data_IF_748170632637
#
_entry.id   IF_748170632637
#
_cell.length_a   1.000
_cell.length_b   1.000
_cell.length_c   1.000
_cell.angle_alpha   90.00
_cell.angle_beta   90.00
_cell.angle_gamma   90.00
#
_symmetry.space_group_name_H-M   'P 1'
#
loop_
_entity.id
_entity.type
_entity.pdbx_description
1 polymer ?
#
# COMPACT_ATOMS: atom_id res chain seq x y z
N UNK A 1 27.30 2.89 -13.71
CA UNK A 1 26.61 3.92 -13.41
C UNK A 1 26.43 4.71 -12.59
N UNK A 2 27.11 5.78 -12.28
CA UNK A 2 26.72 6.46 -10.88
C UNK A 2 26.06 7.43 -11.06
N UNK A 3 24.62 7.75 -10.76
CA UNK A 3 23.89 8.59 -11.07
C UNK A 3 22.80 8.98 -10.23
N UNK A 4 22.32 8.39 -8.60
CA UNK A 4 21.51 8.83 -7.75
C UNK A 4 21.80 8.95 -6.65
N UNK A 5 22.90 9.82 -6.40
CA UNK A 5 23.72 10.44 -5.06
C UNK A 5 22.93 11.85 -4.76
N UNK A 6 22.65 12.32 -5.53
CA UNK A 6 22.02 13.80 -5.96
C UNK A 6 20.63 13.68 -5.25
N UNK A 7 19.75 12.79 -5.06
CA UNK A 7 18.17 12.64 -4.34
C UNK A 7 18.55 12.40 -3.06
N UNK A 8 19.64 11.73 -2.65
CA UNK A 8 19.82 11.31 -1.27
C UNK A 8 20.09 12.96 -0.47
N UNK A 9 20.94 13.55 -0.68
CA UNK A 9 21.66 14.84 -0.10
C UNK A 9 20.36 15.86 -0.02
N UNK A 10 19.28 15.61 -0.82
CA UNK A 10 18.06 17.08 -1.27
C UNK A 10 16.97 16.61 0.78
N UNK A 11 16.76 15.29 1.28
CA UNK A 11 16.32 14.26 2.42
C UNK A 11 16.62 15.08 3.81
N UNK A 12 18.22 14.71 3.59
CA UNK A 12 19.25 15.05 4.79
C UNK A 12 19.02 16.54 5.32
N UNK A 13 19.35 17.95 4.50
CA UNK A 13 18.76 18.94 5.35
C UNK A 13 17.48 19.23 5.92
N UNK A 14 16.58 18.88 4.57
CA UNK A 14 15.49 18.79 5.50
C UNK A 14 15.22 17.93 6.65
N UNK A 15 15.40 16.68 6.92
CA UNK A 15 15.39 16.16 8.31
C UNK A 15 15.95 17.23 9.51
N UNK A 16 17.33 17.39 8.95
CA UNK A 16 17.66 18.28 10.16
C UNK A 16 16.81 19.89 10.51
N UNK A 17 16.57 20.62 9.29
CA UNK A 17 15.55 21.42 9.84
C UNK A 17 14.13 21.31 10.67
N UNK A 18 13.91 19.74 10.06
CA UNK A 18 12.86 19.52 10.53
C UNK A 18 12.92 18.88 12.71
N UNK A 19 14.12 18.36 12.47
CA UNK A 19 14.47 17.80 13.95
C UNK A 19 14.98 18.90 14.85
N UNK A 20 15.31 20.01 14.49
CA UNK A 20 15.59 21.56 15.01
C UNK A 20 14.14 22.55 15.33
N UNK A 21 13.37 22.14 13.90
CA UNK A 21 11.95 22.84 14.30
C UNK A 21 11.11 21.95 15.55
N UNK A 22 11.24 20.09 15.42
CA UNK A 22 10.30 19.65 16.08
C UNK A 22 11.04 20.25 18.00
N UNK A 23 12.38 20.25 17.86
CA UNK A 23 12.95 20.31 19.00
C UNK A 23 13.13 22.09 19.75
N UNK A 24 12.63 22.85 18.98
CA UNK A 24 11.94 24.01 19.10
C UNK A 24 10.89 24.58 19.05
N UNK A 25 9.61 24.30 18.81
CA UNK A 25 8.46 24.53 18.65
C UNK A 25 7.39 23.17 19.04
N UNK A 26 8.15 22.22 19.19
CA UNK A 26 6.92 20.96 20.06
C UNK A 26 7.01 21.37 21.74
N UNK A 27 6.19 22.21 22.67
CA UNK A 27 6.46 22.13 23.59
C UNK A 27 6.10 20.79 24.08
N UNK A 28 7.37 20.59 25.28
CA UNK A 28 7.22 18.92 25.59
C UNK A 28 6.31 18.44 26.63
N UNK A 29 5.19 18.21 25.80
CA UNK A 29 4.30 17.27 26.51
C UNK A 29 4.16 15.90 27.24
N UNK A 30 5.03 16.28 28.14
CA UNK A 30 5.36 14.91 29.12
C UNK A 30 4.27 14.66 29.30
N UNK A 31 4.31 13.36 28.43
CA UNK A 31 3.48 12.11 29.07
C UNK A 31 3.11 12.08 30.81
N UNK A 32 1.95 12.58 31.33
CA UNK A 32 1.80 12.72 33.13
C UNK A 32 2.78 11.17 33.25
N UNK A 33 3.04 9.87 31.89
CA UNK A 33 3.71 8.74 33.07
C UNK A 33 4.50 8.57 32.23
N UNK A 34 5.92 8.88 31.88
CA UNK A 34 6.88 8.27 30.99
C UNK A 34 7.30 6.51 31.06
N UNK A 35 6.38 6.02 30.33
CA UNK A 35 6.42 4.44 30.21
C UNK A 35 8.08 4.30 29.66
N UNK A 36 8.94 3.16 30.28
CA UNK A 36 10.13 2.77 29.59
C UNK A 36 9.62 2.36 28.35
N UNK A 37 10.77 2.36 26.97
CA UNK A 37 10.74 2.15 25.84
C UNK A 37 11.70 0.57 25.90
N UNK A 38 10.28 -0.14 25.31
CA UNK A 38 10.43 -1.77 24.85
C UNK A 38 11.75 -1.76 23.68
N UNK A 39 13.05 -1.99 24.36
CA UNK A 39 14.33 -2.38 23.21
C UNK A 39 14.26 -3.51 22.91
N UNK A 40 13.59 -4.05 23.39
CA UNK A 40 13.62 -5.84 22.86
C UNK A 40 12.76 -6.30 21.85
N UNK A 41 11.28 -5.43 22.43
CA UNK A 41 10.64 -5.14 20.91
C UNK A 41 10.92 -4.31 19.65
N UNK A 42 11.69 -3.42 19.86
CA UNK A 42 11.76 -2.90 19.01
C UNK A 42 13.11 -3.18 17.61
N UNK A 43 14.23 -4.21 18.59
CA UNK A 43 15.02 -4.63 17.45
C UNK A 43 14.57 -5.87 17.31
N UNK A 44 13.75 -6.41 17.52
CA UNK A 44 12.34 -7.91 16.96
C UNK A 44 12.06 -7.43 15.96
N UNK A 45 11.42 -6.08 16.01
CA UNK A 45 10.37 -5.89 15.02
C UNK A 45 10.82 -5.13 14.14
N UNK A 46 11.96 -4.43 14.07
CA UNK A 46 12.89 -3.64 13.27
C UNK A 46 13.79 -4.61 12.38
N UNK A 47 14.19 -5.45 13.10
CA UNK A 47 15.09 -6.41 12.53
C UNK A 47 14.34 -7.40 11.42
N UNK A 48 13.10 -8.06 11.86
CA UNK A 48 11.97 -8.44 11.93
C UNK A 48 11.50 -8.08 10.35
N UNK A 49 10.66 -6.58 10.27
CA UNK A 49 10.64 -5.88 9.54
C UNK A 49 11.98 -5.93 8.10
N UNK A 50 12.74 -5.28 8.70
CA UNK A 50 13.82 -5.16 7.47
C UNK A 50 14.48 -6.29 6.74
N UNK A 51 14.76 -7.63 7.34
CA UNK A 51 14.88 -9.10 7.03
C UNK A 51 13.09 -9.55 5.94
N UNK A 52 12.77 -9.20 6.11
CA UNK A 52 10.80 -9.13 5.60
C UNK A 52 11.52 -8.47 4.13
N UNK A 53 11.65 -6.83 4.08
CA UNK A 53 11.27 -5.91 3.13
C UNK A 53 12.43 -6.68 2.17
N UNK A 54 13.50 -6.41 3.09
CA UNK A 54 15.30 -7.05 2.02
C UNK A 54 14.49 -8.31 1.46
N UNK A 55 13.99 -8.95 1.91
CA UNK A 55 13.71 -10.35 1.19
C UNK A 55 12.90 -10.42 -0.12
N UNK A 56 11.78 -9.59 -0.05
CA UNK A 56 10.35 -9.52 -0.54
C UNK A 56 11.17 -8.85 -2.05
N UNK A 57 12.08 -7.79 -1.55
CA UNK A 57 12.60 -7.00 -2.68
C UNK A 57 13.65 -7.41 -3.72
N UNK A 58 14.32 -8.34 -3.10
CA UNK A 58 15.08 -9.60 -3.70
C UNK A 58 14.17 -10.50 -4.73
N UNK A 59 13.44 -10.83 -3.85
CA UNK A 59 12.10 -11.54 -5.18
C UNK A 59 11.76 -10.73 -5.96
N UNK A 60 11.74 -9.46 -6.30
CA UNK A 60 10.81 -8.55 -6.96
C UNK A 60 12.18 -8.52 -8.02
N UNK A 61 13.48 -8.23 -7.55
CA UNK A 61 14.74 -8.60 -8.45
C UNK A 61 15.78 -9.90 -8.16
N UNK A 62 15.36 -10.57 -8.70
CA UNK A 62 16.56 -11.41 -8.74
C UNK A 62 17.35 -11.96 -9.63
N UNK A 63 18.97 -11.10 -8.50
CA UNK A 63 20.13 -11.26 -9.12
C UNK A 63 20.80 -12.17 -8.61
N UNK A 64 20.71 -12.56 -7.78
CA UNK A 64 21.88 -14.17 -7.33
C UNK A 64 20.95 -14.96 -7.49
N UNK A 65 20.07 -15.32 -7.69
CA UNK A 65 18.68 -16.85 -7.95
C UNK A 65 17.89 -16.33 -6.49
N UNK A 66 16.90 -17.63 -6.44
CA UNK A 66 16.04 -17.19 -5.30
C UNK A 66 16.34 -17.83 -3.69
N UNK A 67 17.40 -18.73 -3.88
CA UNK A 67 17.86 -19.28 -2.66
C UNK A 67 18.20 -17.91 -0.87
N UNK A 68 18.81 -16.82 -1.28
CA UNK A 68 18.83 -15.93 -0.94
C UNK A 68 17.57 -15.36 -0.03
N UNK A 69 16.75 -14.93 -1.12
CA UNK A 69 15.57 -14.04 -1.30
C UNK A 69 14.81 -15.35 -0.14
N UNK A 70 14.56 -16.16 -0.02
CA UNK A 70 13.45 -17.50 0.41
C UNK A 70 14.00 -17.41 1.75
N UNK A 71 15.58 -17.37 1.90
CA UNK A 71 15.92 -17.47 3.37
C UNK A 71 15.66 -16.08 4.43
N UNK A 72 15.70 -15.34 3.46
CA UNK A 72 15.49 -13.69 4.02
C UNK A 72 14.06 -13.57 4.77
N UNK A 73 13.15 -13.76 4.05
CA UNK A 73 11.88 -13.97 4.23
C UNK A 73 11.74 -14.98 5.25
N UNK A 74 12.35 -16.15 4.91
CA UNK A 74 12.15 -17.09 6.20
C UNK A 74 12.61 -16.50 7.90
N UNK A 75 13.37 -15.74 7.96
CA UNK A 75 14.03 -15.57 8.79
C UNK A 75 13.62 -14.44 9.21
N UNK A 76 13.18 -13.59 8.52
CA UNK A 76 12.13 -12.58 8.89
C UNK A 76 10.80 -12.83 9.38
N UNK A 77 10.18 -13.52 8.71
CA UNK A 77 9.06 -14.72 9.45
C UNK A 77 9.05 -15.39 10.90
N UNK A 78 10.26 -16.13 10.64
CA UNK A 78 10.55 -16.19 12.32
C UNK A 78 10.85 -15.48 13.23
N UNK A 79 11.42 -14.41 12.94
CA UNK A 79 11.80 -13.17 14.19
C UNK A 79 10.70 -12.57 13.70
N UNK A 80 9.92 -12.01 13.01
CA UNK A 80 8.29 -11.34 13.41
C UNK A 80 7.74 -11.75 14.32
N UNK A 81 7.79 -13.36 14.00
CA UNK A 81 6.74 -14.53 15.15
C UNK A 81 7.48 -14.26 16.66
N UNK A 82 8.67 -14.19 17.06
CA UNK A 82 9.30 -13.74 17.75
C UNK A 82 8.79 -12.57 18.65
N UNK A 83 8.81 -11.19 17.79
CA UNK A 83 8.35 -10.06 17.90
C UNK A 83 6.96 -10.57 18.38
N UNK A 84 6.25 -10.46 17.73
CA UNK A 84 4.83 -10.73 18.02
C UNK A 84 4.74 -11.58 19.38
N UNK A 85 5.05 -12.53 19.51
CA UNK A 85 5.65 -13.06 20.91
C UNK A 85 5.39 -12.30 22.11
N UNK A 86 7.02 -11.28 21.93
CA UNK A 86 7.50 -10.58 22.59
C UNK A 86 6.86 -9.48 23.30
N UNK A 87 5.84 -8.95 22.12
CA UNK A 87 4.88 -7.92 21.95
C UNK A 87 3.77 -8.15 23.24
N UNK A 88 3.25 -9.64 22.53
CA UNK A 88 1.72 -9.87 23.63
C UNK A 88 2.28 -10.32 24.83
N UNK A 89 3.44 -10.21 25.97
CA UNK A 89 3.86 -10.56 26.92
C UNK A 89 4.49 -9.30 27.78
N UNK A 90 4.77 -8.34 26.80
CA UNK A 90 5.77 -7.66 27.60
C UNK A 90 4.72 -6.22 28.44
N UNK A 91 5.20 -6.12 29.80
CA UNK A 91 4.45 -4.57 30.67
C UNK A 91 4.22 -3.46 29.38
N UNK A 92 4.91 -3.34 28.73
CA UNK A 92 5.23 -1.93 28.40
C UNK A 92 5.20 -2.35 26.83
N UNK A 93 4.69 -2.72 26.08
CA UNK A 93 5.01 -2.99 24.80
C UNK A 93 5.40 -1.88 23.58
N UNK A 94 6.08 -2.12 22.62
CA UNK A 94 6.38 -0.91 21.95
C UNK A 94 5.12 -0.83 21.01
N UNK A 95 4.78 -1.52 20.44
CA UNK A 95 3.38 -1.80 19.75
C UNK A 95 2.78 -2.15 20.09
N UNK A 96 1.18 -1.47 20.58
CA UNK A 96 -0.11 -2.28 21.37
C UNK A 96 -0.66 -3.07 19.96
N UNK A 97 -0.90 -3.89 20.20
CA UNK A 97 -1.01 -4.78 19.40
C UNK A 97 -2.94 -5.05 19.50
N UNK A 98 -3.07 -4.73 20.53
CA UNK A 98 -5.33 -4.14 20.95
C UNK A 98 -5.43 -3.25 20.25
N UNK A 99 -4.66 -2.58 19.14
CA UNK A 99 -5.29 -1.93 18.33
C UNK A 99 -5.94 -2.70 17.25
N UNK A 100 -5.65 -4.16 17.00
CA UNK A 100 -5.86 -5.01 15.65
C UNK A 100 -7.45 -5.94 16.55
N UNK A 101 -7.98 -5.35 17.59
CA UNK A 101 -9.03 -5.92 18.44
C UNK A 101 -10.25 -4.89 17.95
N UNK A 102 -10.07 -3.70 17.28
CA UNK A 102 -10.53 -2.55 16.40
C UNK A 102 -11.10 -3.29 15.04
N UNK A 103 -12.56 -3.42 14.94
CA UNK A 103 -12.91 -4.24 13.84
C UNK A 103 -12.08 -3.19 12.68
N UNK A 104 -12.52 -1.79 12.46
CA UNK A 104 -12.18 -0.96 11.45
C UNK A 104 -10.57 -0.88 11.38
N UNK A 105 -9.68 -1.02 12.02
CA UNK A 105 -8.22 -0.87 12.38
C UNK A 105 -7.96 -1.88 11.41
N UNK A 106 -8.07 -3.63 12.18
CA UNK A 106 -8.14 -4.82 11.79
C UNK A 106 -7.97 -5.18 10.33
N UNK A 107 -9.73 -4.80 9.63
CA UNK A 107 -9.99 -5.02 8.47
C UNK A 107 -9.17 -3.87 7.07
N UNK A 108 -9.34 -2.88 7.93
CA UNK A 108 -8.38 -1.72 7.17
C UNK A 108 -6.66 -2.26 6.85
N UNK A 109 -6.05 -2.78 7.70
CA UNK A 109 -4.49 -3.05 8.17
C UNK A 109 -4.02 -4.52 7.93
N UNK A 110 -5.12 -5.38 8.45
CA UNK A 110 -4.58 -6.85 8.19
C UNK A 110 -5.29 -7.64 7.28
N UNK A 111 -6.65 -7.62 6.97
CA UNK A 111 -7.96 -7.64 6.09
C UNK A 111 -7.74 -7.43 4.41
N UNK A 112 -8.80 -7.03 4.25
CA UNK A 112 -9.07 -6.46 3.43
C UNK A 112 -8.09 -5.11 2.31
N UNK A 113 -8.14 -4.32 3.61
CA UNK A 113 -7.18 -3.26 2.85
C UNK A 113 -5.69 -3.59 2.79
N UNK A 114 -5.52 -4.40 3.63
CA UNK A 114 -4.04 -4.81 2.80
C UNK A 114 -3.92 -5.52 1.87
N UNK A 115 -4.92 -6.77 1.30
CA UNK A 115 -5.16 -7.03 -0.05
C UNK A 115 -5.20 -6.20 -1.14
N UNK A 116 -6.26 -5.17 -0.92
CA UNK A 116 -6.16 -4.13 -1.71
C UNK A 116 -5.16 -2.93 -2.20
N UNK A 117 -4.21 -3.32 -0.98
CA UNK A 117 -3.12 -2.09 -1.17
C UNK A 117 -1.73 -2.83 -2.03
N UNK A 118 -1.66 -4.32 -2.04
CA UNK A 118 -1.25 -4.80 -2.64
C UNK A 118 -1.63 -5.23 -4.32
N UNK A 119 -3.01 -4.98 -4.50
CA UNK A 119 -3.26 -4.36 -5.84
C UNK A 119 -3.12 -2.78 -6.00
N UNK A 120 -3.37 -2.12 -5.76
CA UNK A 120 -3.02 -0.89 -5.60
C UNK A 120 -1.57 -0.18 -6.02
N UNK A 121 -0.56 -1.21 -5.27
CA UNK A 121 0.32 -0.93 -5.33
C UNK A 121 1.65 -1.61 -6.79
N UNK A 122 0.60 -2.78 -6.87
CA UNK A 122 1.28 -3.42 -8.10
C UNK A 122 0.99 -2.63 -9.43
N UNK A 123 0.02 -1.77 -9.24
CA UNK A 123 -0.78 -1.22 -10.41
C UNK A 123 0.17 -0.53 -11.24
N UNK A 124 1.02 0.70 -10.61
CA UNK A 124 2.04 1.55 -11.24
C UNK A 124 3.16 1.03 -11.67
N UNK A 125 3.75 -0.29 -10.94
CA UNK A 125 5.03 -1.40 -11.29
C UNK A 125 4.30 -1.73 -12.77
N UNK A 126 3.41 -2.24 -12.75
CA UNK A 126 2.80 -3.00 -14.15
C UNK A 126 2.82 -2.12 -15.09
N UNK A 127 2.36 -0.83 -15.05
CA UNK A 127 1.65 0.34 -15.97
C UNK A 127 3.15 0.86 -16.30
N UNK A 128 4.45 1.05 -15.47
CA UNK A 128 5.77 1.10 -16.14
C UNK A 128 6.32 0.32 -17.07
N UNK A 129 6.50 -0.70 -16.45
CA UNK A 129 6.77 -1.97 -17.43
C UNK A 129 5.76 -2.32 -18.90
N UNK A 130 4.48 -2.08 -18.65
CA UNK A 130 3.80 -2.29 -19.91
C UNK A 130 3.91 -1.31 -21.12
N UNK A 131 4.29 -0.22 -20.65
CA UNK A 131 4.65 1.03 -21.37
C UNK A 131 5.87 0.87 -21.69
N UNK A 132 6.78 0.57 -21.26
CA UNK A 132 8.54 0.86 -21.70
C UNK A 132 8.56 -0.60 -22.23
N UNK A 133 8.18 -1.54 -21.65
CA UNK A 133 8.61 -3.24 -21.98
C UNK A 133 7.97 -3.54 -23.27
N UNK A 134 5.95 -3.32 -22.86
CA UNK A 134 5.63 -4.30 -23.54
C UNK A 134 4.77 -2.84 -24.97
N UNK A 135 5.09 -1.63 -25.00
CA UNK A 135 4.70 -0.77 -25.88
C UNK A 135 6.40 0.05 -26.71
N UNK A 136 6.97 -0.42 -26.26
CA UNK A 136 8.60 0.21 -26.24
C UNK A 136 8.27 1.73 -26.20
N UNK A 137 7.95 2.25 -25.58
CA UNK A 137 8.40 3.35 -25.03
C UNK A 137 9.63 4.33 -24.45
N UNK A 138 9.65 5.76 -24.62
CA UNK A 138 11.19 5.61 -24.05
C UNK A 138 10.38 6.14 -22.56
N UNK A 139 11.55 6.12 -21.74
CA UNK A 139 11.30 6.37 -20.21
C UNK A 139 10.73 7.53 -20.00
N UNK A 140 11.03 8.31 -20.67
CA UNK A 140 9.95 10.13 -20.32
C UNK A 140 8.66 9.60 -20.78
N UNK A 141 8.76 9.08 -21.96
CA UNK A 141 6.70 9.05 -22.39
C UNK A 141 5.99 8.30 -21.56
N UNK A 142 6.54 7.12 -20.95
CA UNK A 142 6.51 6.13 -20.19
C UNK A 142 5.72 6.99 -18.41
N UNK A 143 6.80 7.81 -18.22
CA UNK A 143 6.94 8.81 -17.25
C UNK A 143 5.45 9.48 -17.63
N UNK A 144 5.43 10.09 -18.46
CA UNK A 144 4.54 11.13 -18.52
C UNK A 144 3.11 10.57 -18.28
N UNK A 145 2.99 9.10 -19.05
CA UNK A 145 1.66 8.36 -18.78
C UNK A 145 1.21 8.49 -17.61
N UNK A 146 2.60 7.70 -17.06
CA UNK A 146 1.89 7.53 -15.80
C UNK A 146 1.79 8.95 -14.70
N UNK A 147 2.48 9.62 -15.30
CA UNK A 147 2.36 11.07 -14.47
C UNK A 147 0.40 11.05 -14.76
N UNK A 148 -0.17 11.14 -15.16
CA UNK A 148 -1.59 11.32 -15.73
C UNK A 148 -2.26 10.11 -14.65
N UNK A 149 -1.47 8.89 -14.60
CA UNK A 149 -2.53 8.06 -13.17
C UNK A 149 -1.76 8.73 -11.54
N UNK A 150 -0.90 9.37 -11.93
CA UNK A 150 -0.62 10.27 -10.47
C UNK A 150 -1.96 10.81 -10.88
N UNK A 151 -1.87 12.07 -11.31
CA UNK A 151 -2.84 13.48 -11.61
C UNK A 151 -4.00 13.33 -11.07
N UNK A 152 -4.62 12.04 -11.12
CA UNK A 152 -5.69 11.90 -10.38
C UNK A 152 -5.67 11.93 -9.06
N UNK A 153 -4.82 11.79 -8.11
CA UNK A 153 -5.44 12.60 -7.22
C UNK A 153 -5.35 13.73 -6.33
N UNK A 154 -5.13 14.98 -7.77
CA UNK A 154 -5.28 16.14 -8.31
C UNK A 154 -6.82 16.56 -7.53
N UNK A 155 -6.99 16.98 -6.72
CA UNK A 155 -8.73 17.19 -6.92
C UNK A 155 -9.59 16.03 -6.10
N UNK A 156 -8.77 15.01 -5.88
CA UNK A 156 -9.55 13.66 -4.95
C UNK A 156 -9.92 14.12 -3.35
N UNK A 157 -9.00 15.22 -2.49
CA UNK A 157 -10.01 15.60 -1.37
C UNK A 157 -11.41 15.87 -1.49
N UNK A 158 -11.39 16.96 -2.14
CA UNK A 158 -12.47 17.75 -2.48
C UNK A 158 -13.65 16.44 -2.36
N UNK A 159 -13.47 15.27 -3.85
CA UNK A 159 -14.39 14.85 -3.73
C UNK A 159 -14.98 13.61 -2.55
N UNK A 160 -13.40 13.59 -2.10
CA UNK A 160 -13.46 11.51 -0.99
C UNK A 160 -13.99 12.43 0.48
N UNK A 161 -14.17 13.32 0.60
CA UNK A 161 -14.63 13.77 2.24
C UNK A 161 -16.16 14.11 2.04
N UNK A 162 -16.60 15.06 0.95
CA UNK A 162 -18.16 14.65 0.63
C UNK A 162 -18.68 13.20 0.58
N UNK A 163 -18.13 12.52 -0.05
CA UNK A 163 -18.79 11.64 -0.86
C UNK A 163 -18.70 10.52 0.80
N UNK A 164 -17.60 10.49 0.89
CA UNK A 164 -17.72 9.48 2.93
C UNK A 164 -18.67 10.16 3.53
N UNK A 165 -18.84 11.31 3.94
CA UNK A 165 -20.19 11.73 4.52
C UNK A 165 -21.75 11.43 4.42
N UNK A 166 -21.52 11.24 3.15
CA UNK A 166 -22.96 11.50 2.18
C UNK A 166 -23.57 9.45 2.06
N UNK A 167 -21.85 8.61 1.94
CA UNK A 167 -22.66 7.19 1.57
C UNK A 167 -22.05 6.19 2.59
N UNK A 168 -21.24 6.45 3.71
CA UNK A 168 -20.33 5.98 4.60
C UNK A 168 -19.17 5.34 3.43
N UNK A 169 -18.38 4.80 5.12
CA UNK A 169 -16.97 4.12 4.41
C UNK A 169 -17.49 2.95 4.06
N UNK A 170 -18.57 2.04 4.52
CA UNK A 170 -19.05 0.32 3.62
C UNK A 170 -19.08 1.02 2.38
N UNK A 171 -20.15 1.53 1.95
CA UNK A 171 -20.35 2.06 0.14
C UNK A 171 -19.09 2.47 -0.44
N UNK A 172 -18.74 3.16 0.16
CA UNK A 172 -17.85 4.10 -0.47
C UNK A 172 -16.43 3.03 -0.97
N UNK A 173 -15.96 1.94 -0.02
CA UNK A 173 -15.24 1.46 -0.22
C UNK A 173 -15.26 0.12 -1.14
N UNK A 174 -16.51 -0.36 -0.97
CA UNK A 174 -17.16 -1.21 -1.64
C UNK A 174 -17.19 -1.33 -3.53
N UNK A 175 -17.99 0.42 -3.57
CA UNK A 175 -18.29 0.83 -4.67
C UNK A 175 -17.06 1.35 -5.58
N UNK A 176 -16.06 2.14 -5.04
CA UNK A 176 -14.96 2.39 -5.47
C UNK A 176 -13.67 1.38 -5.72
N UNK A 177 -13.88 0.75 -4.42
CA UNK A 177 -12.92 -0.45 -4.85
C UNK A 177 -12.84 -1.45 -6.23
N UNK A 178 -14.37 -1.69 -6.12
CA UNK A 178 -15.29 -2.35 -7.80
C UNK A 178 -14.62 -1.00 -8.81
N UNK A 179 -14.86 -0.25 -8.65
CA UNK A 179 -14.60 0.57 -9.69
C UNK A 179 -13.19 0.86 -9.80
N UNK A 180 -11.89 0.68 -9.30
CA UNK A 180 -10.87 0.39 -8.99
C UNK A 180 -10.01 -0.61 -9.64
N UNK A 181 -10.58 -1.48 -9.42
CA UNK A 181 -10.49 -3.05 -9.84
C UNK A 181 -11.14 -3.46 -11.35
N UNK A 182 -12.23 -2.83 -11.53
CA UNK A 182 -12.34 -2.68 -12.98
C UNK A 182 -11.57 -1.86 -14.09
N UNK A 183 -10.70 -0.47 -13.09
CA UNK A 183 -9.88 0.12 -14.32
C UNK A 183 -8.79 -0.71 -14.54
N UNK A 184 -8.05 -1.15 -12.89
CA UNK A 184 -7.27 -2.03 -13.10
C UNK A 184 -7.12 -3.05 -14.27
N UNK A 185 -8.02 -3.81 -14.61
CA UNK A 185 -8.58 -5.19 -14.80
C UNK A 185 -8.92 -4.44 -16.74
N UNK A 186 -9.50 -3.38 -16.92
CA UNK A 186 -9.20 -2.30 -18.14
C UNK A 186 -8.05 -2.15 -18.61
N UNK A 187 -6.93 -1.68 -17.94
CA UNK A 187 -5.55 -2.08 -18.15
C UNK A 187 -4.95 -3.22 -19.19
N UNK A 188 -5.80 -4.38 -19.05
CA UNK A 188 -5.84 -5.53 -19.32
C UNK A 188 -5.80 -5.10 -21.61
N UNK A 189 -6.91 -4.35 -21.50
CA UNK A 189 -7.48 -4.19 -22.99
C UNK A 189 -6.37 -3.51 -23.92
N UNK A 190 -5.22 -2.37 -23.03
CA UNK A 190 -4.96 -1.73 -23.79
C UNK A 190 -3.72 -1.89 -25.06
N UNK A 191 -3.66 -1.58 -25.58
CA UNK A 191 -2.79 -1.86 -26.71
C UNK A 191 -1.42 -1.03 -27.47
N UNK A 192 -0.59 -0.74 -28.46
CA UNK A 192 -0.25 0.37 -28.99
C UNK A 192 -1.18 0.86 -29.91
N UNK A 193 -2.00 0.19 -30.24
CA UNK A 193 -2.94 0.39 -31.28
C UNK A 193 -4.50 1.55 -30.73
N UNK A 194 -4.00 1.57 -28.98
CA UNK A 194 -5.44 2.21 -28.73
C UNK A 194 -5.15 3.76 -28.45
N UNK A 195 -6.28 4.61 -28.81
CA UNK A 195 -5.73 5.86 -28.73
C UNK A 195 -5.21 6.60 -27.75
N UNK A 196 -4.96 7.21 -27.36
CA UNK A 196 -3.63 8.00 -26.63
C UNK A 196 -4.46 8.47 -25.44
N UNK A 197 -5.73 9.32 -26.37
CA UNK A 197 -6.76 10.12 -25.33
C UNK A 197 -7.63 9.16 -24.31
N UNK A 198 -7.59 7.92 -24.62
CA UNK A 198 -8.51 6.85 -23.87
C UNK A 198 -7.76 5.82 -23.29
N UNK A 199 -6.53 6.06 -23.07
CA UNK A 199 -5.55 5.74 -22.29
C UNK A 199 -5.35 6.06 -21.15
N UNK A 200 -4.84 7.57 -21.42
CA UNK A 200 -5.45 9.04 -20.30
C UNK A 200 -6.33 8.92 -19.65
N UNK A 201 -7.58 9.09 -20.21
CA UNK A 201 -8.88 8.32 -19.69
C UNK A 201 -8.94 8.10 -18.54
N UNK A 202 -8.79 6.53 -18.77
CA UNK A 202 -8.38 5.02 -18.14
C UNK A 202 -7.49 5.22 -17.17
N UNK A 203 -6.23 6.00 -17.16
CA UNK A 203 -4.99 6.27 -16.38
C UNK A 203 -5.76 7.43 -15.16
N UNK A 204 -6.22 8.20 -15.52
CA UNK A 204 -6.77 8.92 -14.71
C UNK A 204 -8.12 8.54 -13.63
N UNK A 205 -9.06 7.74 -14.33
CA UNK A 205 -9.99 7.07 -13.35
C UNK A 205 -9.39 6.18 -12.38
N UNK A 206 -8.35 5.20 -12.93
CA UNK A 206 -7.54 4.56 -12.37
C UNK A 206 -6.60 5.03 -10.77
N UNK A 207 -6.35 6.09 -11.01
CA UNK A 207 -5.71 7.26 -10.56
C UNK A 207 -6.26 7.73 -9.35
N UNK A 208 -8.01 8.58 -9.67
CA UNK A 208 -8.68 8.48 -8.82
C UNK A 208 -8.99 7.65 -7.68
N UNK A 209 -9.56 6.29 -8.52
CA UNK A 209 -10.09 5.56 -7.56
C UNK A 209 -9.22 4.96 -6.54
N UNK A 210 -7.98 5.11 -6.87
CA UNK A 210 -6.89 4.34 -6.06
C UNK A 210 -6.85 5.89 -4.81
N UNK A 211 -6.61 6.90 -5.07
CA UNK A 211 -6.42 8.03 -4.47
C UNK A 211 -7.72 7.80 -3.64
N UNK A 212 -8.98 7.69 -3.63
CA UNK A 212 -9.83 7.71 -2.85
C UNK A 212 -10.18 6.29 -2.16
N UNK A 213 -9.39 5.04 -2.77
CA UNK A 213 -9.62 3.90 -1.92
C UNK A 213 -8.44 3.93 -0.87
N UNK A 214 -7.10 4.96 -1.25
CA UNK A 214 -6.55 4.81 -0.06
C UNK A 214 -6.23 5.67 0.76
N UNK A 215 -7.03 6.81 0.77
CA UNK A 215 -7.63 7.96 1.95
C UNK A 215 -8.61 7.12 2.26
N UNK A 216 -9.69 6.65 2.04
CA UNK A 216 -10.63 5.74 2.58
C UNK A 216 -10.13 5.04 3.94
N UNK A 217 -8.95 4.25 3.10
CA UNK A 217 -8.42 3.58 4.08
C UNK A 217 -7.76 3.66 5.06
N UNK A 218 -6.72 5.39 5.34
CA UNK A 218 -6.18 5.78 6.04
C UNK A 218 -6.96 6.18 7.27
N UNK A 219 -7.82 6.88 6.62
CA UNK A 219 -9.08 7.42 7.63
C UNK A 219 -9.66 6.64 8.48
N UNK A 220 -10.34 5.39 7.54
CA UNK A 220 -11.33 4.27 8.20
C UNK A 220 -10.05 3.85 9.57
N UNK A 221 -8.85 3.49 8.91
CA UNK A 221 -7.90 2.74 9.84
C UNK A 221 -7.91 3.08 11.58
N UNK A 222 -7.86 4.33 11.20
CA UNK A 222 -7.68 5.23 12.58
C UNK A 222 -9.09 6.10 12.57
N UNK A 223 -10.58 5.42 12.83
CA UNK A 223 -11.78 5.80 13.24
C UNK A 223 -11.67 5.80 14.31
N UNK A 224 -11.98 4.54 14.89
CA UNK A 224 -12.14 4.26 15.85
C UNK A 224 -11.12 3.89 17.10
N UNK A 225 -9.87 4.29 16.75
CA UNK A 225 -8.49 4.24 17.52
C UNK A 225 -8.84 5.38 18.72
N UNK A 226 -8.67 5.06 19.93
CA UNK A 226 -8.63 5.61 20.56
C UNK A 226 -7.25 6.39 20.74
N UNK A 227 -6.60 7.65 21.65
CA UNK A 227 -6.10 8.69 21.60
C UNK A 227 -4.55 8.02 22.23
N UNK A 228 -4.76 6.97 23.33
CA UNK A 228 -3.38 6.66 23.71
C UNK A 228 -2.80 5.18 23.13
N UNK A 229 -3.66 4.34 21.98
CA UNK A 229 -3.10 3.72 21.15
C UNK A 229 -2.82 4.47 19.99
N UNK A 230 -3.07 5.42 19.35
CA UNK A 230 -2.60 6.19 17.98
C UNK A 230 -1.24 6.28 17.30
N UNK A 231 -0.68 6.37 18.70
CA UNK A 231 1.02 6.55 17.89
C UNK A 231 1.43 4.72 18.12
N UNK A 232 1.26 3.50 18.60
CA UNK A 232 1.19 2.36 18.11
C UNK A 232 0.26 1.86 17.11
N UNK A 233 -1.02 2.76 16.98
CA UNK A 233 -1.52 2.15 15.45
C UNK A 233 -0.97 2.38 14.33
N UNK A 234 -0.82 3.93 14.56
CA UNK A 234 0.07 4.75 13.32
C UNK A 234 1.34 3.70 13.10
N UNK A 235 2.60 3.54 13.37
CA UNK A 235 3.80 2.89 13.31
C UNK A 235 3.12 1.37 12.47
N UNK A 236 2.32 0.42 13.54
CA UNK A 236 1.75 -0.93 12.83
C UNK A 236 1.51 -0.63 11.88
N UNK A 237 0.53 0.38 11.03
CA UNK A 237 0.12 0.72 9.98
C UNK A 237 0.91 1.24 8.48
N UNK A 238 1.97 1.97 9.39
CA UNK A 238 3.28 1.77 8.31
C UNK A 238 4.24 1.02 8.34
N UNK A 239 4.17 0.13 9.14
CA UNK A 239 4.56 -1.03 8.47
C UNK A 239 3.94 -2.04 7.63
N UNK A 240 3.09 -2.34 8.15
CA UNK A 240 1.80 -3.40 6.97
C UNK A 240 2.12 -2.45 5.88
N UNK A 241 1.75 -0.82 5.42
CA UNK A 241 1.77 -0.10 3.98
C UNK A 241 3.32 -0.71 3.11
N UNK A 242 4.02 -0.51 4.66
CA UNK A 242 5.60 -0.94 3.37
C UNK A 242 5.88 -2.62 3.26
N UNK A 243 5.25 -3.35 4.06
CA UNK A 243 5.16 -4.33 3.64
C UNK A 243 4.26 -4.79 2.49
N UNK A 244 3.07 -4.22 2.20
CA UNK A 244 1.92 -4.17 1.03
C UNK A 244 2.50 -3.41 0.05
N UNK A 245 3.14 -2.35 0.10
CA UNK A 245 3.87 -1.56 -1.26
C UNK A 245 5.02 -2.88 -2.20
N UNK A 246 6.28 -3.49 -1.15
CA UNK A 246 6.51 -4.36 -1.79
C UNK A 246 6.26 -5.85 -2.11
N UNK A 247 4.82 -6.42 -1.72
CA UNK A 247 4.29 -7.33 -2.12
C UNK A 247 3.17 -7.48 -2.99
N UNK A 248 2.85 -6.12 -3.31
CA UNK A 248 2.73 -5.40 -4.43
C UNK A 248 3.03 -5.96 -5.59
N UNK A 249 4.53 -5.20 -5.76
CA UNK A 249 6.04 -5.64 -6.64
C UNK A 249 5.72 -6.74 -6.75
N UNK A 250 6.35 -7.96 -5.75
CA UNK A 250 6.71 -8.90 -6.14
C UNK A 250 5.43 -9.54 -6.72
N UNK A 251 4.02 -9.88 -5.84
CA UNK A 251 3.47 -10.71 -6.58
C UNK A 251 2.80 -10.06 -8.17
N UNK A 252 3.20 -9.28 -8.69
CA UNK A 252 2.71 -8.28 -9.95
C UNK A 252 4.21 -8.73 -10.78
N UNK A 253 5.22 -8.86 -10.42
CA UNK A 253 6.74 -9.79 -11.01
C UNK A 253 6.44 -10.79 -10.76
N UNK A 254 6.17 -12.00 -9.84
CA UNK A 254 5.46 -13.51 -9.87
C UNK A 254 4.71 -13.43 -11.21
N UNK A 255 3.54 -12.98 -11.12
CA UNK A 255 2.86 -13.22 -12.18
C UNK A 255 3.56 -13.04 -13.81
N UNK A 256 4.25 -11.80 -14.08
CA UNK A 256 4.47 -11.59 -15.60
C UNK A 256 5.60 -13.09 -15.37
N UNK A 257 6.35 -13.00 -14.38
CA UNK A 257 7.24 -14.26 -14.82
C UNK A 257 6.70 -15.64 -14.69
N UNK A 258 5.73 -16.02 -14.00
CA UNK A 258 4.99 -16.94 -14.50
C UNK A 258 4.52 -17.38 -15.97
N UNK A 259 4.07 -16.24 -16.14
CA UNK A 259 3.26 -16.47 -17.54
C UNK A 259 4.08 -16.36 -18.57
N UNK A 260 5.08 -15.69 -18.79
CA UNK A 260 6.36 -15.63 -19.18
C UNK A 260 6.92 -17.35 -19.62
N UNK A 261 6.96 -17.96 -18.12
CA UNK A 261 7.59 -19.53 -18.41
C UNK A 261 6.78 -20.39 -18.94
N UNK A 262 5.20 -20.33 -18.41
CA UNK A 262 4.42 -20.74 -18.92
C UNK A 262 4.23 -20.90 -20.56
N UNK A 263 4.82 -19.80 -20.92
CA UNK A 263 4.69 -19.37 -22.55
C UNK A 263 5.60 -19.85 -23.24
N UNK A 264 6.66 -19.98 -22.50
CA UNK A 264 7.81 -20.44 -22.82
C UNK A 264 8.63 -19.83 -24.32
N UNK A 265 8.39 -18.23 -23.45
CA UNK A 265 8.99 -16.83 -24.53
C UNK A 265 10.20 -16.24 -23.85
N UNK A 266 11.39 -16.29 -24.45
CA UNK A 266 12.47 -15.25 -23.94
C UNK A 266 12.23 -14.05 -23.33
N UNK A 267 11.19 -13.26 -24.08
CA UNK A 267 11.03 -12.22 -23.68
C UNK A 267 9.08 -11.61 -22.70
N UNK A 268 9.34 -10.72 -22.09
CA UNK A 268 7.85 -10.16 -21.61
C UNK A 268 6.95 -9.69 -23.12
N UNK A 269 6.07 -9.76 -23.07
CA UNK A 269 4.42 -10.00 -24.42
C UNK A 269 3.12 -9.15 -23.79
N UNK A 270 2.74 -8.38 -24.70
CA UNK A 270 1.03 -7.83 -24.15
C UNK A 270 0.65 -8.88 -23.13
N UNK A 271 0.31 -10.21 -24.18
CA UNK A 271 -0.13 -10.97 -22.84
C UNK A 271 -0.10 -11.36 -21.33
N UNK A 272 0.95 -10.88 -21.44
CA UNK A 272 2.01 -11.23 -19.58
C UNK A 272 1.40 -10.43 -18.89
N UNK A 273 1.12 -9.12 -19.17
CA UNK A 273 0.49 -8.19 -19.25
C UNK A 273 -0.77 -7.98 -18.34
N UNK A 274 -1.40 -8.83 -19.63
CA UNK A 274 -2.59 -8.91 -20.05
C UNK A 274 -3.33 -9.68 -18.52
N UNK A 275 -2.29 -10.49 -18.65
CA UNK A 275 -2.85 -11.75 -17.37
C UNK A 275 -2.74 -10.89 -15.97
N UNK A 276 -1.54 -10.15 -15.54
CA UNK A 276 -0.96 -9.15 -14.45
C UNK A 276 -2.43 -8.55 -14.09
N UNK A 277 -3.05 -7.71 -14.96
CA UNK A 277 -3.62 -6.64 -14.40
C UNK A 277 -4.84 -7.49 -14.26
N UNK A 278 -5.83 -8.75 -15.29
CA UNK A 278 -6.79 -9.14 -14.77
C UNK A 278 -6.76 -9.97 -13.27
N UNK A 279 -5.79 -10.97 -13.21
CA UNK A 279 -5.43 -10.95 -11.61
C UNK A 279 -4.74 -10.16 -10.36
N UNK A 280 -4.80 -9.05 -11.03
CA UNK A 280 -3.92 -8.02 -9.66
C UNK A 280 -5.33 -7.33 -9.45
N UNK A 281 -6.18 -7.00 -10.57
CA UNK A 281 -7.68 -6.55 -10.73
C UNK A 281 -8.60 -7.57 -9.98
N UNK A 282 -8.57 -9.07 -10.21
CA UNK A 282 -9.01 -9.86 -9.31
C UNK A 282 -8.67 -9.94 -7.91
N UNK A 283 -8.13 -9.51 -7.10
CA UNK A 283 -7.24 -9.71 -6.23
C UNK A 283 -8.18 -8.36 -5.56
N UNK A 284 -7.29 -7.21 -6.13
CA UNK A 284 -8.87 -6.00 -5.70
C UNK A 284 -9.73 -6.33 -5.72
N UNK A 285 -10.47 -6.88 -6.79
CA UNK A 285 -11.95 -7.41 -6.80
C UNK A 285 -12.59 -8.13 -5.47
N UNK A 286 -12.08 -9.35 -4.82
CA UNK A 286 -12.17 -10.03 -4.07
C UNK A 286 -12.37 -8.76 -2.71
N UNK A 287 -11.14 -7.94 -2.28
CA UNK A 287 -10.59 -7.39 -1.61
C UNK A 287 -11.65 -6.55 -1.31
N UNK A 288 -12.47 -6.01 -2.40
CA UNK A 288 -13.24 -4.85 -2.41
C UNK A 288 -14.68 -5.60 -1.76
N UNK A 289 -15.00 -6.70 -2.30
CA UNK A 289 -16.25 -7.31 -1.52
C UNK A 289 -16.12 -7.67 -0.28
N UNK A 290 -15.04 -7.74 0.12
CA UNK A 290 -14.33 -8.61 2.19
C UNK A 290 -15.00 -6.57 2.61
N UNK A 291 -14.74 -6.00 1.64
CA UNK A 291 -15.39 -4.98 2.79
C UNK A 291 -17.19 -4.33 2.94
N UNK A 292 -17.57 -5.58 2.68
CA UNK A 292 -19.45 -5.91 3.07
C UNK A 292 -19.17 -6.49 4.35
N UNK A 293 -18.47 -6.84 5.19
CA UNK A 293 -18.05 -7.73 6.55
C UNK A 293 -18.52 -6.15 7.81
N UNK A 294 -18.10 -5.12 6.62
CA UNK A 294 -18.04 -3.94 7.94
C UNK A 294 -19.24 -3.51 7.87
N UNK A 295 -19.64 -3.41 9.70
CA UNK A 295 -21.25 -2.68 9.90
C UNK A 295 -21.56 -1.34 9.19
N UNK A 296 -22.63 -1.26 8.45
CA UNK A 296 -23.28 0.16 8.28
C UNK A 296 -22.78 1.09 8.79
N UNK A 297 -22.64 1.65 10.10
CA UNK A 297 -22.10 2.56 10.61
C UNK A 297 -20.53 2.66 11.10
N UNK A 298 -19.99 1.59 10.35
CA UNK A 298 -18.03 1.77 10.92
C UNK A 298 -17.55 3.13 10.29
N UNK A 299 -16.66 3.76 11.06
CA UNK A 299 -16.59 4.98 10.63
C UNK A 299 -17.26 6.03 10.85
N UNK A 300 -18.48 5.67 11.17
CA UNK A 300 -19.69 6.86 11.21
C UNK A 300 -18.97 8.39 11.97
N UNK A 301 -18.44 7.89 13.61
CA UNK A 301 -17.57 9.46 14.14
C UNK A 301 -16.79 10.15 13.19
N UNK A 302 -16.12 9.38 12.00
CA UNK A 302 -15.22 10.12 11.28
C UNK A 302 -15.76 11.05 10.28
N UNK A 303 -16.73 10.21 9.39
CA UNK A 303 -17.48 10.07 8.15
C UNK A 303 -18.70 11.40 8.30
N UNK A 304 -19.41 11.45 9.76
CA UNK A 304 -20.50 12.39 10.05
C UNK A 304 -21.95 11.12 9.56
N UNK A 305 -21.24 10.26 8.88
CA UNK A 305 -22.74 9.52 8.34
C UNK A 305 -23.57 8.49 9.34
N UNK A 306 -24.72 9.12 9.73
CA UNK A 306 -25.50 8.46 10.35
C UNK A 306 -26.71 7.43 9.31
N UNK A 307 -26.05 6.13 8.97
CA UNK A 307 -26.96 4.92 8.77
C UNK A 307 -28.37 5.38 8.93
N UNK A 308 -29.29 5.42 8.52
CA UNK A 308 -30.93 5.36 8.89
C UNK A 308 -31.00 4.14 8.87
N UNK A 309 -31.42 3.05 10.12
CA UNK A 309 -31.72 1.90 10.24
C UNK A 309 -33.23 1.89 9.43
#
# INVERSE_FOLDING_TARGET
>A
MPHNTGNFFINVPLGLVGLALVARFIPGDRAADPKPLDWPGFFLTSLGLALLLYGLERIAHPEDGALPAVLLVAAGIVIGWLAVRHLRRAPHPLLDLSAFRVQTFAISTLAAGTIFRVAINATPFLLALLFQVGFGLSPVDAGLMILAYFLGNLGMKTVTTPTLRRFGFRTVMVVNGLIASASIMACAAISPETPQALVVALMLIAGLTRSMQFTALNTLAFADIDAAQRSSAATLSSMLQQMSMLFGVAVAAAILNLSQIVRHRPALDLVDFRIAFLVIGAIGLAAALRFLVLPPGAGAEVSGHTSRT
#
